data_IF_616872764389
#
_entry.id   IF_616872764389
#
_cell.length_a   1.000
_cell.length_b   1.000
_cell.length_c   1.000
_cell.angle_alpha   90.00
_cell.angle_beta   90.00
_cell.angle_gamma   90.00
#
_symmetry.space_group_name_H-M   'P 1'
#
loop_
_entity.id
_entity.type
_entity.pdbx_description
1 polymer ?
#
# COMPACT_ATOMS: atom_id res chain seq x y z
N UNK A 1 -21.07 45.67 -62.97
CA UNK A 1 -22.02 46.36 -62.16
C UNK A 1 -23.82 45.08 -62.27
N UNK A 2 -23.56 44.35 -61.52
CA UNK A 2 -25.01 43.28 -61.60
C UNK A 2 -24.74 42.82 -59.66
N UNK A 3 -25.79 43.42 -58.72
CA UNK A 3 -26.12 43.04 -57.31
C UNK A 3 -27.06 41.81 -57.63
N UNK A 4 -26.74 40.67 -57.30
CA UNK A 4 -27.82 39.74 -57.22
C UNK A 4 -27.99 39.28 -55.66
N UNK A 5 -28.66 39.98 -54.77
CA UNK A 5 -29.50 39.58 -53.51
C UNK A 5 -29.83 37.84 -53.51
N UNK A 6 -29.61 36.75 -53.02
CA UNK A 6 -30.31 35.81 -52.36
C UNK A 6 -30.03 36.56 -50.46
N UNK A 7 -31.32 34.83 -50.20
CA UNK A 7 -31.77 35.10 -48.55
C UNK A 7 -31.04 34.26 -47.66
N UNK A 8 -30.98 34.75 -46.99
CA UNK A 8 -30.17 34.11 -45.49
C UNK A 8 -31.37 33.05 -45.16
N UNK A 9 -31.18 32.10 -44.97
CA UNK A 9 -32.03 30.92 -44.23
C UNK A 9 -31.57 30.88 -43.14
N UNK A 10 -32.16 31.07 -41.90
CA UNK A 10 -31.66 30.68 -40.46
C UNK A 10 -32.54 29.73 -40.09
N UNK A 11 -31.72 28.46 -40.20
CA UNK A 11 -31.51 27.04 -39.51
C UNK A 11 -31.77 27.33 -38.09
N UNK A 12 -32.57 27.30 -37.63
CA UNK A 12 -32.83 27.20 -35.98
C UNK A 12 -32.23 26.01 -35.51
N UNK A 13 -31.51 25.73 -35.10
CA UNK A 13 -31.08 24.22 -34.49
C UNK A 13 -31.55 24.48 -32.94
N UNK A 14 -32.26 23.52 -32.77
CA UNK A 14 -33.11 23.51 -31.38
C UNK A 14 -32.14 21.95 -31.36
N UNK A 15 -31.06 22.26 -30.77
CA UNK A 15 -30.33 21.10 -30.23
C UNK A 15 -30.96 21.14 -28.83
N UNK A 16 -31.86 19.81 -28.68
CA UNK A 16 -32.28 19.40 -27.22
C UNK A 16 -31.74 19.25 -26.16
N UNK A 17 -30.94 20.17 -25.54
CA UNK A 17 -30.37 19.32 -24.09
C UNK A 17 -30.91 17.92 -23.41
N UNK A 18 -30.38 17.31 -23.98
CA UNK A 18 -30.51 16.17 -23.31
C UNK A 18 -29.43 15.84 -22.10
N UNK A 19 -30.02 16.29 -21.06
CA UNK A 19 -29.64 16.13 -19.35
C UNK A 19 -29.44 14.64 -19.51
N UNK A 20 -28.33 14.31 -19.39
CA UNK A 20 -27.44 13.34 -18.93
C UNK A 20 -27.76 12.75 -17.83
N UNK A 21 -28.91 12.01 -17.57
CA UNK A 21 -29.74 11.10 -16.30
C UNK A 21 -27.82 11.20 -15.57
N UNK A 22 -27.92 11.31 -14.01
CA UNK A 22 -25.98 10.48 -14.06
C UNK A 22 -26.89 9.07 -13.37
N UNK A 23 -25.98 8.84 -14.49
CA UNK A 23 -25.63 6.98 -14.12
C UNK A 23 -25.09 6.99 -13.12
N UNK A 24 -26.00 6.14 -11.99
CA UNK A 24 -25.45 5.83 -10.53
C UNK A 24 -24.88 4.48 -10.67
N UNK A 25 -23.36 5.00 -10.17
CA UNK A 25 -22.38 3.98 -10.70
C UNK A 25 -22.61 3.03 -9.92
N UNK A 26 -22.52 1.96 -10.52
CA UNK A 26 -22.81 0.45 -9.57
C UNK A 26 -21.55 0.69 -8.41
N UNK A 27 -21.76 -0.10 -7.38
CA UNK A 27 -21.30 -0.08 -6.35
C UNK A 27 -19.59 -0.82 -6.96
N UNK A 28 -18.88 0.12 -6.66
CA UNK A 28 -17.46 -0.55 -7.56
C UNK A 28 -16.75 -1.77 -6.24
N UNK A 29 -16.75 -2.74 -6.77
CA UNK A 29 -16.79 -4.11 -6.38
C UNK A 29 -14.93 -3.77 -6.20
N UNK A 30 -14.74 -3.64 -4.42
CA UNK A 30 -13.17 -3.54 -4.31
C UNK A 30 -12.66 -5.07 -3.77
N UNK A 31 -11.76 -4.83 -4.17
CA UNK A 31 -10.48 -5.77 -4.01
C UNK A 31 -10.19 -5.91 -2.66
N UNK A 32 -9.91 -7.29 -2.30
CA UNK A 32 -9.85 -7.66 -0.66
C UNK A 32 -8.61 -6.71 0.28
N UNK A 33 -7.74 -6.34 -0.82
CA UNK A 33 -6.44 -5.26 -0.23
C UNK A 33 -6.71 -4.10 0.05
N UNK A 34 -7.77 -3.30 -1.01
CA UNK A 34 -8.34 -1.81 -0.78
C UNK A 34 -9.06 -1.81 0.39
N UNK A 35 -9.55 -2.55 1.42
CA UNK A 35 -9.66 -2.34 2.55
C UNK A 35 -8.64 -2.29 3.42
N UNK A 36 -7.36 -2.93 3.43
CA UNK A 36 -6.25 -2.39 4.17
C UNK A 36 -5.83 -1.24 4.26
N UNK A 37 -6.02 -0.87 2.46
CA UNK A 37 -5.40 0.34 2.25
C UNK A 37 -6.33 1.56 3.27
N UNK A 38 -7.28 1.55 2.92
CA UNK A 38 -8.34 2.61 3.19
C UNK A 38 -8.55 2.47 5.14
N UNK A 39 -8.11 1.21 5.77
CA UNK A 39 -8.06 0.95 6.79
C UNK A 39 -6.57 1.79 7.84
N UNK A 40 -5.68 2.05 6.56
CA UNK A 40 -4.31 2.46 6.77
C UNK A 40 -4.16 3.85 6.78
N UNK A 41 -5.41 4.54 6.05
CA UNK A 41 -4.97 5.84 5.74
C UNK A 41 -6.07 6.78 7.58
N UNK A 42 -5.41 8.14 7.45
CA UNK A 42 -5.83 8.93 8.44
C UNK A 42 -7.38 9.51 8.46
N UNK A 43 -7.88 9.49 9.50
CA UNK A 43 -9.36 10.22 9.42
C UNK A 43 -9.17 11.48 8.45
N UNK A 44 -10.34 11.50 7.68
CA UNK A 44 -10.88 12.60 6.84
C UNK A 44 -9.67 12.44 5.76
N UNK A 45 -9.06 11.79 5.57
CA UNK A 45 -8.12 11.24 4.23
C UNK A 45 -9.58 10.88 3.37
N UNK A 46 -8.98 11.15 1.76
CA UNK A 46 -9.57 10.45 1.16
C UNK A 46 -9.68 9.02 0.42
N UNK A 47 -10.76 8.23 1.00
CA UNK A 47 -10.78 7.16 0.59
C UNK A 47 -10.87 6.55 -1.34
N UNK A 48 -10.42 7.55 -2.04
CA UNK A 48 -11.10 7.22 -3.35
C UNK A 48 -9.29 6.86 -3.84
N UNK A 49 -9.46 5.22 -4.61
CA UNK A 49 -8.16 4.49 -5.31
C UNK A 49 -8.29 4.98 -6.57
N UNK A 50 -7.57 5.85 -7.14
CA UNK A 50 -7.20 6.23 -8.84
C UNK A 50 -6.92 4.21 -9.13
N UNK A 51 -7.87 3.97 -10.56
CA UNK A 51 -7.70 2.96 -10.87
C UNK A 51 -6.90 3.09 -12.68
N UNK A 52 -5.59 3.48 -12.06
CA UNK A 52 -4.49 3.94 -12.84
C UNK A 52 -4.58 2.20 -13.62
N UNK A 53 -3.38 2.49 -14.90
CA UNK A 53 -3.43 0.93 -16.05
C UNK A 53 -2.35 0.25 -15.00
N UNK A 54 -1.25 0.35 -14.62
CA UNK A 54 -0.02 -0.45 -14.15
C UNK A 54 -0.80 -1.03 -12.83
N UNK A 55 -1.72 -0.09 -12.22
CA UNK A 55 -2.45 -0.29 -10.97
C UNK A 55 -3.56 -1.59 -11.12
N UNK A 56 -4.35 -1.64 -12.30
CA UNK A 56 -5.12 -2.55 -12.68
C UNK A 56 -4.60 -3.92 -13.55
N UNK A 57 -3.31 -3.57 -13.77
CA UNK A 57 -2.14 -4.71 -13.90
C UNK A 57 -2.13 -5.04 -13.11
N UNK A 58 -1.62 -5.04 -11.98
CA UNK A 58 -0.94 -5.68 -10.91
C UNK A 58 -1.94 -6.46 -9.89
N UNK A 59 -3.38 -5.37 -10.12
CA UNK A 59 -4.43 -6.11 -9.58
C UNK A 59 -5.07 -7.35 -10.65
N UNK A 60 -4.44 -7.76 -11.62
CA UNK A 60 -4.51 -8.31 -12.93
C UNK A 60 -3.59 -10.07 -12.22
N UNK A 61 -2.52 -9.77 -12.32
CA UNK A 61 -1.34 -10.05 -12.03
C UNK A 61 -1.85 -11.13 -10.35
N UNK A 62 -2.16 -10.16 -9.59
CA UNK A 62 -2.82 -10.66 -8.43
C UNK A 62 -3.95 -12.10 -8.31
N UNK A 63 -4.91 -11.04 -9.04
CA UNK A 63 -6.39 -11.97 -8.59
C UNK A 63 -6.23 -13.10 -9.80
N UNK A 64 -5.89 -12.76 -11.49
CA UNK A 64 -6.47 -13.48 -12.11
C UNK A 64 -5.37 -14.84 -11.94
N UNK A 65 -6.63 -15.94 -11.84
CA UNK A 65 -5.85 -17.76 -11.43
C UNK A 65 -5.23 -17.94 -12.92
N UNK A 66 -5.54 -17.09 -14.00
CA UNK A 66 -5.02 -17.91 -15.14
C UNK A 66 -3.51 -17.45 -15.30
N UNK A 67 -3.31 -16.27 -14.64
CA UNK A 67 -1.93 -15.70 -14.43
C UNK A 67 -1.16 -16.43 -14.06
N UNK A 68 -1.30 -16.98 -12.62
CA UNK A 68 -0.83 -17.80 -12.09
C UNK A 68 0.10 -18.97 -12.36
N UNK A 69 1.34 -19.21 -11.55
CA UNK A 69 2.42 -20.01 -11.74
C UNK A 69 1.93 -21.29 -10.95
N UNK A 70 2.30 -22.53 -11.52
CA UNK A 70 1.86 -23.78 -10.63
C UNK A 70 3.08 -24.06 -10.08
N UNK A 71 2.61 -24.56 -8.69
CA UNK A 71 3.94 -24.79 -8.06
C UNK A 71 3.21 -26.06 -6.96
N UNK A 72 4.74 -26.69 -6.21
CA UNK A 72 4.24 -27.75 -5.42
C UNK A 72 4.68 -27.32 -4.29
N UNK A 73 3.36 -27.65 -3.71
CA UNK A 73 3.06 -27.10 -2.50
C UNK A 73 3.08 -28.42 -1.39
N UNK A 74 3.71 -28.18 -0.33
CA UNK A 74 4.01 -29.73 0.56
C UNK A 74 3.83 -29.03 1.59
N UNK A 75 2.64 -29.63 2.68
CA UNK A 75 2.12 -29.63 3.96
C UNK A 75 1.51 -30.80 4.81
N UNK A 76 1.62 -30.78 5.98
CA UNK A 76 1.00 -32.16 6.64
C UNK A 76 -0.73 -32.17 6.31
N UNK A 77 -1.29 -33.09 6.39
CA UNK A 77 -2.05 -33.67 6.49
C UNK A 77 -2.68 -34.91 7.44
N UNK A 78 -2.91 -35.14 8.57
CA UNK A 78 -3.08 -35.96 9.12
C UNK A 78 -1.28 -36.76 9.52
N UNK A 79 -0.79 -36.24 9.74
CA UNK A 79 0.90 -36.39 10.09
C UNK A 79 1.43 -37.05 9.00
N UNK A 80 0.60 -37.06 7.72
CA UNK A 80 1.26 -37.62 6.35
C UNK A 80 2.18 -36.22 5.49
N UNK A 81 2.82 -36.29 4.95
CA UNK A 81 3.80 -35.37 3.94
C UNK A 81 2.92 -35.48 2.68
N UNK A 82 2.09 -34.22 2.31
CA UNK A 82 0.84 -34.61 1.17
C UNK A 82 1.39 -33.02 0.26
N UNK A 83 1.80 -33.45 -0.89
CA UNK A 83 2.34 -33.07 -2.01
C UNK A 83 0.74 -32.29 -2.75
N UNK A 84 0.91 -31.21 -2.85
CA UNK A 84 -0.47 -30.94 -3.97
C UNK A 84 0.29 -29.80 -5.15
N UNK A 85 -0.09 -29.85 -6.54
CA UNK A 85 0.07 -28.33 -7.10
C UNK A 85 -0.90 -27.14 -6.52
N UNK A 86 -0.62 -26.27 -6.52
CA UNK A 86 -1.39 -25.01 -6.21
C UNK A 86 -0.78 -23.88 -7.74
N UNK A 87 -1.60 -23.21 -7.85
CA UNK A 87 -1.15 -21.89 -8.72
C UNK A 87 -1.08 -20.62 -7.47
N UNK A 88 0.18 -19.96 -7.71
CA UNK A 88 -0.03 -18.83 -7.17
C UNK A 88 0.42 -17.51 -7.93
N UNK A 89 0.10 -16.24 -7.33
CA UNK A 89 0.73 -15.27 -7.72
C UNK A 89 2.43 -15.25 -8.18
N UNK A 90 2.76 -14.51 -9.18
CA UNK A 90 3.96 -14.28 -9.05
C UNK A 90 4.16 -12.89 -8.40
N UNK A 91 4.34 -13.19 -6.80
CA UNK A 91 4.32 -12.01 -6.00
C UNK A 91 5.45 -10.60 -6.26
N UNK A 92 6.88 -11.05 -6.56
CA UNK A 92 7.47 -10.21 -7.35
C UNK A 92 7.10 -8.89 -8.15
N UNK A 93 6.79 -10.03 -8.93
CA UNK A 93 6.07 -9.07 -10.39
C UNK A 93 5.35 -7.90 -9.71
N UNK A 94 3.88 -8.94 -8.97
CA UNK A 94 3.07 -7.68 -8.46
C UNK A 94 3.54 -6.85 -7.66
N UNK A 95 4.39 -6.83 -7.00
CA UNK A 95 5.22 -6.17 -6.14
C UNK A 95 5.45 -5.18 -6.95
N UNK A 96 6.70 -5.06 -7.67
CA UNK A 96 7.26 -4.27 -8.37
C UNK A 96 6.01 -3.36 -9.63
N UNK A 97 5.22 -4.20 -10.34
CA UNK A 97 4.29 -3.35 -10.92
C UNK A 97 3.36 -2.44 -10.12
N UNK A 98 2.76 -2.62 -8.60
CA UNK A 98 2.44 -1.46 -7.33
C UNK A 98 3.20 -1.02 -7.49
N UNK A 99 4.74 -1.26 -7.20
CA UNK A 99 5.55 -0.20 -6.93
C UNK A 99 5.88 1.03 -8.49
N UNK A 100 5.89 0.44 -9.27
CA UNK A 100 5.97 1.06 -10.40
C UNK A 100 4.59 2.07 -10.95
N UNK A 101 3.27 1.75 -10.53
CA UNK A 101 2.34 2.47 -10.50
C UNK A 101 2.21 3.83 -8.84
N UNK A 102 2.77 3.36 -8.05
CA UNK A 102 2.86 4.11 -7.02
C UNK A 102 4.23 5.50 -7.29
N UNK A 103 5.25 4.94 -8.29
CA UNK A 103 6.03 6.14 -9.21
C UNK A 103 5.65 7.26 -9.81
N UNK A 104 5.07 6.72 -10.89
CA UNK A 104 4.97 6.80 -12.13
C UNK A 104 3.78 7.29 -12.56
N UNK A 105 2.60 6.46 -11.46
CA UNK A 105 1.16 7.56 -11.84
C UNK A 105 0.78 8.10 -10.60
N UNK A 106 1.85 8.08 -9.79
CA UNK A 106 1.11 8.44 -8.10
C UNK A 106 0.11 7.60 -7.53
N UNK A 107 -0.16 6.61 -7.58
CA UNK A 107 -1.37 6.07 -7.14
C UNK A 107 -0.26 5.36 -5.68
N UNK A 108 -1.02 6.22 -4.78
CA UNK A 108 -0.59 5.69 -3.34
C UNK A 108 -1.44 4.67 -2.96
N UNK A 109 -2.32 3.93 -3.26
CA UNK A 109 -2.95 2.72 -3.10
C UNK A 109 -1.87 1.39 -3.39
N UNK A 110 -1.13 2.01 -4.36
CA UNK A 110 -0.40 1.07 -4.82
C UNK A 110 0.75 0.79 -4.18
N UNK A 111 1.34 1.93 -3.80
CA UNK A 111 2.82 1.85 -2.73
C UNK A 111 2.44 0.94 -1.65
N UNK A 112 1.11 1.41 -0.76
CA UNK A 112 0.44 0.25 0.17
C UNK A 112 0.52 -1.09 -0.14
N UNK A 113 -0.10 -1.41 -1.51
CA UNK A 113 -0.30 -2.78 -2.02
C UNK A 113 1.11 -3.52 -2.02
N UNK A 114 2.17 -2.76 -2.80
CA UNK A 114 3.14 -3.11 -2.73
C UNK A 114 4.13 -3.57 -1.29
N UNK A 115 3.64 -2.37 -0.05
CA UNK A 115 4.17 -2.79 0.89
C UNK A 115 3.23 -4.26 1.50
N UNK A 116 2.08 -4.01 1.58
CA UNK A 116 1.62 -5.11 1.79
C UNK A 116 2.21 -6.53 1.22
N UNK A 117 2.25 -6.62 -0.28
CA UNK A 117 2.73 -8.31 -0.75
C UNK A 117 4.10 -7.95 -0.08
N UNK A 118 4.76 -7.54 -0.11
CA UNK A 118 6.19 -7.16 0.03
C UNK A 118 6.18 -8.22 1.76
N UNK A 119 5.39 -7.30 3.27
CA UNK A 119 5.58 -7.56 4.61
C UNK A 119 5.46 -9.04 4.00
N UNK A 120 4.28 -9.77 3.43
CA UNK A 120 3.57 -11.06 3.60
C UNK A 120 4.46 -12.11 2.94
N UNK A 121 4.92 -11.26 1.50
CA UNK A 121 5.43 -12.55 0.44
C UNK A 121 6.72 -12.19 0.13
N UNK A 122 7.29 -11.14 0.45
CA UNK A 122 9.10 -10.51 -0.33
C UNK A 122 9.92 -11.09 0.58
N UNK A 123 10.89 -11.33 0.85
CA UNK A 123 12.45 -11.78 1.49
C UNK A 123 12.76 -10.38 1.98
N UNK A 124 12.13 -10.74 3.47
CA UNK A 124 12.35 -9.51 4.62
C UNK A 124 13.64 -10.29 5.56
N UNK A 125 14.12 -11.27 5.15
CA UNK A 125 15.70 -11.98 5.70
C UNK A 125 17.24 -11.22 5.22
N UNK A 126 16.84 -11.05 4.13
CA UNK A 126 18.26 -10.10 3.08
C UNK A 126 18.18 -9.11 3.29
N UNK A 127 19.42 -8.79 4.10
CA UNK A 127 19.38 -6.97 3.63
C UNK A 127 18.97 -6.03 2.83
N UNK A 128 19.07 -7.00 1.60
CA UNK A 128 18.16 -6.18 0.28
C UNK A 128 16.62 -5.89 0.20
N UNK A 129 16.04 -7.36 0.92
CA UNK A 129 14.77 -6.82 0.82
C UNK A 129 14.32 -6.09 2.26
N UNK A 130 15.01 -6.27 3.21
CA UNK A 130 14.34 -5.71 4.18
C UNK A 130 14.84 -3.85 3.88
N UNK A 131 16.00 -3.53 2.79
CA UNK A 131 16.15 -2.07 2.97
C UNK A 131 15.11 -1.87 1.56
N UNK A 132 14.93 -2.52 1.08
CA UNK A 132 13.32 -2.37 -0.04
C UNK A 132 12.38 -2.29 0.64
N UNK A 133 11.78 -2.73 1.94
CA UNK A 133 10.43 -2.76 1.97
C UNK A 133 10.61 -1.32 2.99
N UNK A 134 12.19 -1.20 3.67
CA UNK A 134 12.00 0.33 4.54
C UNK A 134 11.65 1.41 3.40
N UNK A 135 12.49 1.59 2.63
CA UNK A 135 12.64 2.22 1.80
C UNK A 135 10.67 2.95 1.24
N UNK A 136 9.85 1.69 0.96
CA UNK A 136 8.47 1.68 0.78
C UNK A 136 8.10 2.04 1.76
N UNK A 137 7.63 1.96 3.16
CA UNK A 137 6.71 2.14 4.03
C UNK A 137 7.68 3.50 4.46
N UNK A 138 9.00 3.91 3.98
CA UNK A 138 8.96 5.19 5.05
C UNK A 138 8.65 6.14 3.49
N UNK A 139 8.61 5.59 2.45
CA UNK A 139 7.81 6.53 1.61
C UNK A 139 6.54 6.93 2.07
N UNK A 140 5.26 5.54 2.35
CA UNK A 140 4.36 6.10 2.73
C UNK A 140 3.92 6.65 4.01
N UNK A 141 4.57 6.76 5.17
CA UNK A 141 4.77 7.96 6.07
C UNK A 141 5.20 9.19 5.78
N UNK A 142 5.84 9.38 4.42
CA UNK A 142 6.05 10.84 4.21
C UNK A 142 4.64 11.03 3.59
N UNK A 143 3.60 10.17 2.97
CA UNK A 143 2.72 10.32 2.24
C UNK A 143 1.48 10.36 3.27
N UNK A 144 1.93 10.67 4.53
CA UNK A 144 0.60 10.59 6.23
C UNK A 144 0.35 9.41 6.67
N UNK A 145 0.72 7.88 5.30
CA UNK A 145 -0.55 6.42 6.01
C UNK A 145 0.60 6.19 7.27
N UNK A 146 -0.97 5.70 7.70
CA UNK A 146 -0.78 5.44 9.23
C UNK A 146 0.15 4.00 9.08
N UNK A 147 0.34 3.08 8.14
CA UNK A 147 1.06 1.75 8.00
C UNK A 147 2.66 2.21 8.17
N UNK A 148 2.19 3.20 7.25
CA UNK A 148 3.86 3.80 6.80
C UNK A 148 5.05 4.10 8.38
N UNK A 149 3.82 4.68 9.10
CA UNK A 149 4.48 5.78 10.47
C UNK A 149 5.10 4.70 10.89
N UNK A 150 4.42 3.61 11.18
CA UNK A 150 4.33 2.32 12.25
C UNK A 150 5.27 1.45 12.03
N UNK A 151 5.42 1.09 10.68
CA UNK A 151 6.54 0.01 9.87
C UNK A 151 7.79 0.56 9.66
N UNK A 152 8.19 1.97 9.50
CA UNK A 152 9.30 2.58 9.31
C UNK A 152 10.17 3.28 10.64
N UNK A 153 9.39 3.69 11.84
CA UNK A 153 9.26 3.45 13.00
C UNK A 153 10.16 1.96 13.51
N UNK A 154 9.60 1.18 13.39
CA UNK A 154 10.10 -0.09 13.76
C UNK A 154 11.43 -0.29 13.34
N UNK A 155 12.22 0.35 12.07
CA UNK A 155 13.63 -0.16 11.71
C UNK A 155 14.34 0.52 12.58
N UNK A 156 14.33 2.31 12.80
CA UNK A 156 14.64 2.12 14.22
C UNK A 156 14.73 2.19 15.40
N UNK A 157 13.53 1.87 15.82
CA UNK A 157 13.16 1.11 17.05
C UNK A 157 14.16 -0.52 17.28
N UNK A 158 14.51 -1.27 16.08
CA UNK A 158 15.31 -2.28 16.26
C UNK A 158 16.45 -2.88 15.91
N UNK A 159 17.05 -1.29 14.98
CA UNK A 159 18.05 -1.32 13.95
C UNK A 159 18.59 -2.60 13.35
N UNK A 160 17.11 -2.64 11.90
CA UNK A 160 17.08 -3.41 11.37
C UNK A 160 17.71 -3.24 10.04
N UNK A 161 18.20 -4.09 8.61
CA UNK A 161 18.41 -3.53 7.66
C UNK A 161 19.54 -2.53 7.40
N UNK A 162 20.62 -2.73 8.40
CA UNK A 162 21.70 -1.82 8.17
C UNK A 162 21.63 -0.52 8.38
N UNK A 163 20.67 -0.12 9.38
CA UNK A 163 19.99 1.09 9.67
C UNK A 163 20.15 1.15 11.57
N UNK A 164 21.45 1.45 11.60
CA UNK A 164 21.34 1.16 13.33
C UNK A 164 20.55 2.68 14.07
N UNK A 165 20.49 1.59 15.45
CA UNK A 165 19.38 1.57 16.12
C UNK A 165 19.36 3.18 16.84
N UNK A 166 17.90 3.50 16.75
CA UNK A 166 17.87 5.07 17.00
C UNK A 166 16.75 5.60 16.91
N UNK A 167 16.35 5.40 18.78
CA UNK A 167 15.42 5.80 19.53
C UNK A 167 14.54 7.17 18.82
N UNK A 168 15.63 8.31 19.13
CA UNK A 168 15.36 9.65 18.87
C UNK A 168 14.12 9.48 17.52
N UNK A 169 14.83 8.82 16.46
CA UNK A 169 13.69 9.39 15.41
C UNK A 169 13.15 8.31 15.44
N UNK A 170 13.39 6.91 16.24
CA UNK A 170 11.58 6.51 15.73
C UNK A 170 10.55 6.94 16.66
N UNK A 171 10.56 7.34 17.94
CA UNK A 171 9.80 8.24 18.76
C UNK A 171 9.33 9.57 18.07
N UNK A 172 10.28 9.82 16.94
CA UNK A 172 9.81 10.94 16.23
C UNK A 172 8.81 11.04 15.44
N UNK A 173 9.06 9.95 14.64
CA UNK A 173 8.22 9.37 13.71
C UNK A 173 6.79 8.65 14.46
N UNK A 174 7.14 8.30 15.48
CA UNK A 174 5.64 7.37 15.93
C UNK A 174 4.89 8.96 17.15
N UNK A 175 5.60 9.63 17.16
CA UNK A 175 4.52 11.06 17.54
C UNK A 175 3.91 11.79 16.59
N UNK A 176 4.69 11.95 15.16
CA UNK A 176 3.73 12.75 14.23
C UNK A 176 2.68 11.28 13.64
N UNK A 177 2.50 10.15 13.83
CA UNK A 177 2.09 8.84 13.91
C UNK A 177 0.80 9.55 14.78
N UNK A 178 1.09 9.72 16.21
CA UNK A 178 0.04 9.65 16.98
C UNK A 178 -1.21 10.91 16.45
N UNK A 179 -0.46 11.90 16.09
CA UNK A 179 -1.41 13.49 15.72
C UNK A 179 -2.03 13.17 14.32
N UNK A 180 -1.32 12.35 13.47
CA UNK A 180 -2.54 12.75 12.08
C UNK A 180 -3.60 11.13 12.31
N UNK A 181 -2.70 10.27 13.05
CA UNK A 181 -3.57 9.18 13.11
C UNK A 181 -4.19 9.04 14.24
N UNK A 182 -4.68 10.02 15.33
CA UNK A 182 -5.42 9.47 16.25
C UNK A 182 -6.63 9.01 16.17
N UNK A 183 -7.39 9.78 15.15
CA UNK A 183 -8.78 8.64 14.77
C UNK A 183 -9.04 8.00 14.66
N UNK A 184 -7.98 7.10 13.69
CA UNK A 184 -7.94 6.00 13.17
C UNK A 184 -8.02 4.93 14.38
N UNK A 185 -8.74 3.95 14.47
CA UNK A 185 -9.04 2.78 15.49
C UNK A 185 -8.10 1.67 15.88
N UNK A 186 -7.54 1.59 14.21
CA UNK A 186 -6.97 0.40 14.62
C UNK A 186 -5.73 0.86 14.58
N UNK A 187 -5.11 2.05 14.12
CA UNK A 187 -3.55 2.56 14.28
C UNK A 187 -3.53 3.45 15.68
N UNK A 188 -4.24 4.15 15.59
CA UNK A 188 -3.97 5.02 16.96
C UNK A 188 -3.58 4.12 18.23
N UNK A 189 -4.41 2.90 18.29
CA UNK A 189 -4.22 1.74 19.55
C UNK A 189 -2.38 0.97 19.32
N UNK A 190 -2.47 0.74 18.47
CA UNK A 190 -1.03 0.51 17.61
C UNK A 190 -0.07 1.53 18.09
N UNK A 191 -0.14 2.68 17.83
CA UNK A 191 1.17 3.50 18.08
C UNK A 191 1.03 4.10 19.21
N UNK A 192 -0.47 4.12 20.08
CA UNK A 192 -0.12 4.35 21.78
C UNK A 192 0.85 2.78 22.08
N UNK A 193 0.58 1.60 21.82
CA UNK A 193 1.55 0.66 22.69
C UNK A 193 2.96 0.94 21.91
N UNK A 194 3.11 1.12 20.86
CA UNK A 194 4.59 1.52 20.47
C UNK A 194 5.56 2.48 21.46
N UNK A 195 4.71 3.53 21.27
CA UNK A 195 5.31 4.79 22.33
C UNK A 195 5.17 4.04 23.82
N UNK A 196 4.63 3.41 24.18
CA UNK A 196 4.44 2.47 25.52
C UNK A 196 5.63 1.87 25.35
N UNK A 197 6.42 0.77 24.51
CA UNK A 197 7.34 0.07 24.33
C UNK A 197 8.45 0.40 24.65
N UNK A 198 8.20 1.50 23.84
CA UNK A 198 9.69 2.86 23.94
C UNK A 198 9.76 3.53 25.45
N UNK A 199 9.15 4.00 26.00
CA UNK A 199 8.95 4.26 27.02
C UNK A 199 9.70 3.53 28.21
N UNK A 200 9.35 2.10 28.39
CA UNK A 200 9.67 0.82 28.96
C UNK A 200 11.24 0.71 28.73
N UNK A 201 11.62 0.84 27.55
CA UNK A 201 13.09 0.92 27.19
C UNK A 201 13.38 -0.54 26.55
N UNK A 202 12.24 -1.32 26.56
CA UNK A 202 12.44 -2.56 25.81
C UNK A 202 13.13 -2.67 24.49
N UNK A 203 13.24 -2.02 23.51
CA UNK A 203 13.74 -1.73 22.32
C UNK A 203 15.44 -1.82 22.64
N UNK A 204 15.89 -0.80 23.20
CA UNK A 204 17.15 -0.30 23.97
C UNK A 204 17.94 -2.05 25.04
N UNK A 205 16.85 -2.56 25.77
CA UNK A 205 17.44 -3.49 26.11
C UNK A 205 17.34 -4.99 24.96
N UNK A 206 16.72 -4.94 24.72
CA UNK A 206 16.55 -6.12 23.01
C UNK A 206 17.99 -5.59 22.44
N UNK A 207 18.13 -4.59 21.92
CA UNK A 207 19.33 -4.08 21.04
C UNK A 207 20.78 -4.38 21.87
N UNK A 208 20.63 -3.73 23.31
CA UNK A 208 22.18 -4.32 24.21
C UNK A 208 22.08 -5.73 24.23
N UNK A 209 21.31 -6.37 24.49
CA UNK A 209 21.22 -7.74 24.47
C UNK A 209 22.17 -8.50 23.27
N UNK A 210 21.88 -7.98 22.18
CA UNK A 210 22.41 -8.55 20.65
C UNK A 210 23.40 -7.77 20.35
N UNK A 211 23.90 -6.94 20.74
CA UNK A 211 25.24 -6.60 20.73
C UNK A 211 26.34 -7.11 21.73
N UNK A 212 25.54 -7.81 22.57
CA UNK A 212 26.88 -8.96 23.69
C UNK A 212 26.67 -9.99 23.12
N UNK A 213 25.81 -10.72 22.20
CA UNK A 213 25.90 -11.91 21.54
C UNK A 213 26.61 -12.16 20.23
N UNK A 214 27.42 -10.89 19.79
CA UNK A 214 28.06 -10.57 19.28
C UNK A 214 29.87 -10.39 19.19
N UNK A 215 29.94 -10.28 20.89
CA UNK A 215 31.77 -10.33 21.44
C UNK A 215 31.63 -11.47 21.99
#
# INVERSE_FOLDING_TARGET
MKKILMPIAIIVSVCGLFASVPQKQKPKKLYGFEHFYIASLPDGASKNIQQTPLYQEALSLYYNADKHKPEKFTYRENGKRVSKQVAFPDFEKVRKTFLKSYIEEGNKAAGFMAAYVHKNYGDTYNLKGQLEYFNNVAALAKDGNCFGYVESAKYFSEGIADISYNEKQALKILRIAEKKCANNPDYSKRIAKELLIHKNGFYKEKYEAKQKEKK
#
